data_IF_826217476763
#
_entry.id   IF_826217476763
#
_cell.length_a   1.000
_cell.length_b   1.000
_cell.length_c   1.000
_cell.angle_alpha   90.00
_cell.angle_beta   90.00
_cell.angle_gamma   90.00
#
_symmetry.space_group_name_H-M   'P 1'
#
loop_
_entity.id
_entity.type
_entity.pdbx_description
1 polymer ?
#
# COMPACT_ATOMS: atom_id res chain seq x y z
N UNK A 1 -16.53 -21.74 -4.81
CA UNK A 1 -15.75 -21.23 -3.58
C UNK A 1 -15.04 -20.07 -3.97
N UNK A 2 -14.99 -19.03 -3.76
CA UNK A 2 -14.03 -17.82 -3.92
C UNK A 2 -12.67 -17.89 -2.75
N UNK A 3 -12.14 -17.53 -3.65
CA UNK A 3 -10.65 -18.04 -2.54
C UNK A 3 -10.26 -16.54 -2.22
N UNK A 4 -10.49 -16.70 -0.80
CA UNK A 4 -10.42 -14.90 -0.53
C UNK A 4 -8.71 -14.67 -0.50
N UNK A 5 -8.79 -13.30 -1.66
CA UNK A 5 -6.76 -13.51 -1.74
C UNK A 5 -6.57 -12.19 -0.54
N UNK A 6 -6.15 -12.86 0.31
CA UNK A 6 -5.50 -12.23 1.65
C UNK A 6 -4.19 -11.57 1.11
N UNK A 7 -4.41 -10.40 0.89
CA UNK A 7 -3.03 -9.21 0.56
C UNK A 7 -2.83 -8.82 1.31
N UNK A 8 -1.74 -9.69 2.28
CA UNK A 8 -1.29 -8.83 3.45
C UNK A 8 -0.39 -8.23 3.03
N UNK A 9 0.06 -6.81 3.05
CA UNK A 9 1.68 -5.81 3.27
C UNK A 9 2.20 -6.48 4.29
N UNK A 10 2.69 -6.95 4.23
CA UNK A 10 3.95 -7.60 5.57
C UNK A 10 4.49 -5.79 5.74
N UNK A 11 4.82 -5.12 4.65
CA UNK A 11 5.30 -3.40 5.61
C UNK A 11 4.58 -2.70 6.53
N UNK A 12 4.98 -1.98 7.22
CA UNK A 12 4.71 -1.09 8.43
C UNK A 12 3.98 -0.03 7.47
N UNK A 13 2.98 0.76 8.17
CA UNK A 13 2.28 2.24 7.42
C UNK A 13 3.72 3.01 7.98
N UNK A 14 4.09 3.33 8.67
CA UNK A 14 5.41 4.05 9.23
C UNK A 14 6.66 3.65 7.81
N UNK A 15 6.83 2.58 7.87
CA UNK A 15 7.70 2.09 6.44
C UNK A 15 7.38 2.53 5.54
N UNK A 16 6.50 2.27 4.54
CA UNK A 16 5.69 3.26 3.33
C UNK A 16 5.39 4.48 3.60
N UNK A 17 5.27 5.10 4.42
CA UNK A 17 5.25 6.81 4.54
C UNK A 17 6.82 7.07 4.71
N UNK A 18 7.71 6.46 5.13
CA UNK A 18 9.15 6.56 4.69
C UNK A 18 10.18 6.69 3.61
N UNK A 19 9.38 5.61 3.24
CA UNK A 19 9.68 5.25 1.65
C UNK A 19 8.73 5.94 0.44
N UNK A 20 7.97 6.81 1.10
CA UNK A 20 6.84 7.46 0.21
C UNK A 20 7.70 9.17 -0.35
N UNK A 21 8.11 9.10 0.96
CA UNK A 21 8.71 9.98 1.45
C UNK A 21 10.04 10.67 0.40
N UNK A 22 11.19 9.53 -0.07
CA UNK A 22 11.71 9.03 0.00
C UNK A 22 11.87 8.80 -1.58
N UNK A 23 10.78 8.86 -2.19
CA UNK A 23 10.55 8.15 -3.56
C UNK A 23 10.64 9.01 -5.00
N UNK A 24 11.55 8.70 -5.62
CA UNK A 24 12.41 9.59 -6.25
C UNK A 24 11.38 9.99 -7.49
N UNK A 25 11.09 8.93 -8.31
CA UNK A 25 9.97 8.73 -9.55
C UNK A 25 8.28 8.65 -9.34
N UNK A 26 7.71 9.33 -10.25
CA UNK A 26 6.36 9.28 -10.00
C UNK A 26 5.58 8.03 -10.24
N UNK A 27 6.25 6.95 -10.63
CA UNK A 27 5.75 5.71 -10.77
C UNK A 27 6.24 4.60 -9.09
N UNK A 28 6.78 5.06 -8.55
CA UNK A 28 7.57 4.58 -7.32
C UNK A 28 6.44 5.34 -6.26
N UNK A 29 6.21 6.66 -6.31
CA UNK A 29 5.37 7.57 -5.40
C UNK A 29 3.76 6.53 -5.32
N UNK A 30 3.32 6.41 -7.04
CA UNK A 30 1.70 5.84 -7.13
C UNK A 30 1.83 4.38 -6.36
N UNK A 31 3.02 3.64 -7.05
CA UNK A 31 2.56 2.15 -6.02
C UNK A 31 2.75 2.42 -4.40
N UNK A 32 3.61 3.13 -4.35
CA UNK A 32 3.90 3.12 -2.33
C UNK A 32 3.06 3.87 -1.90
N UNK A 33 1.94 4.74 -2.70
CA UNK A 33 0.80 5.08 -1.95
C UNK A 33 -0.06 4.58 -2.45
N UNK A 34 -0.43 3.77 -3.35
CA UNK A 34 -1.59 2.79 -3.42
C UNK A 34 -1.54 1.08 -2.33
N UNK A 35 0.03 0.92 -2.01
CA UNK A 35 0.39 -0.08 -0.91
C UNK A 35 0.17 0.46 0.68
N UNK A 36 0.61 1.63 0.47
CA UNK A 36 -0.06 2.07 2.21
C UNK A 36 -1.63 2.67 2.17
N UNK A 37 -2.66 3.04 1.20
CA UNK A 37 -3.99 2.76 0.85
C UNK A 37 -4.14 1.77 1.35
N UNK A 38 -4.07 0.13 0.95
CA UNK A 38 -4.12 -0.93 0.97
C UNK A 38 -3.85 -1.31 2.67
N UNK A 39 -2.85 -0.75 2.96
CA UNK A 39 -2.52 -1.16 4.56
C UNK A 39 -3.60 -0.04 5.89
N UNK A 40 -3.72 0.91 4.83
CA UNK A 40 -4.58 1.58 6.41
C UNK A 40 -5.93 1.19 6.30
N UNK A 41 -6.12 0.35 5.44
CA UNK A 41 -7.84 -0.31 4.76
C UNK A 41 -9.07 1.00 4.26
N UNK A 42 -7.83 1.77 4.26
CA UNK A 42 -8.82 3.25 3.14
C UNK A 42 -8.95 2.70 1.96
N UNK A 43 -9.16 1.30 1.28
CA UNK A 43 -9.49 1.52 0.08
C UNK A 43 -10.39 0.32 0.43
N UNK A 44 -11.88 0.18 0.74
CA UNK A 44 -13.00 -0.71 0.99
C UNK A 44 -13.40 -1.07 -0.89
N UNK A 45 -12.89 -2.44 -0.53
CA UNK A 45 -13.68 -3.19 -1.62
C UNK A 45 -15.19 -2.94 -1.67
N UNK A 46 -15.76 -1.99 -2.60
CA UNK A 46 -16.98 -2.31 -2.80
C UNK A 46 -17.34 -3.71 -3.54
#
# INVERSE_FOLDING_TARGET
MARSFNLEVQESAEYLSKSLKNARTADEKERLQMLWWLKTEQVTQH
#
